data_IF_374696767045
#
_entry.id   IF_374696767045
#
_cell.length_a   1.000
_cell.length_b   1.000
_cell.length_c   1.000
_cell.angle_alpha   90.00
_cell.angle_beta   90.00
_cell.angle_gamma   90.00
#
_symmetry.space_group_name_H-M   'P 1'
#
loop_
_entity.id
_entity.type
_entity.pdbx_description
1 polymer ?
#
# COMPACT_ATOMS: atom_id res chain seq x y z
N UNK A 1 -7.22 -31.31 -47.09
CA UNK A 1 -8.31 -30.84 -45.88
C UNK A 1 -8.36 -31.22 -44.62
N UNK A 2 -8.06 -32.58 -44.05
CA UNK A 2 -8.69 -32.79 -42.97
C UNK A 2 -7.30 -33.20 -42.28
N UNK A 3 -6.10 -32.92 -42.92
CA UNK A 3 -4.50 -32.47 -42.00
C UNK A 3 -4.75 -31.31 -41.37
N UNK A 4 -5.79 -30.31 -42.14
CA UNK A 4 -5.45 -28.95 -41.41
C UNK A 4 -6.04 -28.71 -40.34
N UNK A 5 -7.54 -29.36 -40.30
CA UNK A 5 -8.33 -29.40 -39.23
C UNK A 5 -7.77 -29.94 -38.22
N UNK A 6 -6.57 -31.16 -38.45
CA UNK A 6 -6.19 -31.66 -37.42
C UNK A 6 -5.14 -30.76 -36.70
N UNK A 7 -4.66 -29.81 -37.14
CA UNK A 7 -3.51 -28.88 -36.92
C UNK A 7 -4.04 -27.78 -36.45
N UNK A 8 -5.04 -27.31 -36.71
CA UNK A 8 -6.02 -26.48 -35.98
C UNK A 8 -6.63 -26.73 -35.02
N UNK A 9 -7.09 -28.09 -34.76
CA UNK A 9 -7.34 -28.78 -33.07
C UNK A 9 -5.96 -28.55 -32.08
N UNK A 10 -4.85 -29.17 -32.58
CA UNK A 10 -3.85 -29.00 -31.73
C UNK A 10 -3.46 -27.66 -31.53
N UNK A 11 -3.59 -26.67 -31.83
CA UNK A 11 -3.13 -25.51 -32.01
C UNK A 11 -4.16 -24.80 -30.52
N UNK A 12 -5.43 -25.20 -30.73
CA UNK A 12 -6.80 -24.96 -30.27
C UNK A 12 -6.12 -25.72 -28.67
N UNK A 13 -5.49 -26.83 -28.65
CA UNK A 13 -5.00 -27.12 -27.43
C UNK A 13 -4.00 -26.68 -27.05
N UNK A 14 -3.33 -25.93 -27.42
CA UNK A 14 -1.91 -25.05 -26.79
C UNK A 14 -0.71 -25.83 -27.20
N UNK A 15 -0.43 -26.41 -28.36
CA UNK A 15 0.76 -27.18 -28.83
C UNK A 15 1.21 -26.07 -29.98
N UNK A 16 2.41 -25.54 -29.41
CA UNK A 16 3.24 -24.89 -30.59
C UNK A 16 3.53 -25.75 -31.84
N UNK A 17 3.99 -24.86 -32.73
CA UNK A 17 3.78 -24.83 -33.97
C UNK A 17 5.34 -26.72 -34.54
N UNK A 18 6.21 -25.91 -33.99
CA UNK A 18 7.34 -27.18 -33.94
C UNK A 18 6.70 -28.14 -32.67
N UNK A 19 6.33 -27.91 -31.81
CA UNK A 19 5.93 -29.50 -31.56
C UNK A 19 4.55 -30.34 -31.90
N UNK A 20 4.13 -29.06 -32.77
CA UNK A 20 3.08 -30.34 -33.90
C UNK A 20 3.75 -30.87 -35.22
N UNK A 21 4.79 -30.52 -35.35
CA UNK A 21 5.67 -30.82 -36.25
C UNK A 21 6.08 -31.77 -36.01
N UNK A 22 7.13 -31.99 -34.59
CA UNK A 22 7.60 -33.06 -33.95
C UNK A 22 6.62 -34.63 -33.57
N UNK A 23 5.39 -34.27 -33.37
CA UNK A 23 4.31 -35.49 -33.45
C UNK A 23 4.75 -36.54 -33.94
N UNK A 24 4.44 -36.57 -35.44
CA UNK A 24 5.15 -37.96 -36.42
C UNK A 24 6.19 -38.81 -35.85
N UNK A 25 7.61 -38.33 -35.25
CA UNK A 25 8.69 -38.90 -35.08
C UNK A 25 8.24 -38.99 -33.39
N UNK A 26 7.70 -38.70 -32.41
CA UNK A 26 7.33 -39.38 -30.77
C UNK A 26 6.68 -40.31 -30.96
N UNK A 27 7.22 -41.36 -30.02
CA UNK A 27 7.24 -42.08 -29.60
C UNK A 27 5.45 -42.66 -29.01
N UNK A 28 4.80 -43.61 -29.36
CA UNK A 28 3.57 -43.83 -28.87
C UNK A 28 2.96 -43.15 -27.32
N UNK A 29 4.12 -43.64 -26.73
CA UNK A 29 4.19 -43.30 -24.80
C UNK A 29 4.34 -42.23 -25.06
N UNK A 30 4.48 -41.15 -25.75
CA UNK A 30 4.58 -39.78 -25.19
C UNK A 30 3.24 -38.92 -25.79
N UNK A 31 2.71 -39.52 -26.90
CA UNK A 31 1.26 -39.15 -27.49
C UNK A 31 0.11 -39.23 -26.94
N UNK A 32 0.34 -40.08 -25.94
CA UNK A 32 -0.36 -40.54 -24.27
C UNK A 32 -0.11 -39.24 -23.37
N UNK A 33 0.30 -38.13 -23.46
CA UNK A 33 0.70 -37.65 -22.47
C UNK A 33 0.63 -35.84 -22.95
N UNK A 34 -0.37 -35.27 -22.19
CA UNK A 34 -0.64 -33.64 -22.62
C UNK A 34 -0.49 -33.41 -21.22
N UNK A 35 0.55 -32.23 -21.98
CA UNK A 35 1.22 -31.06 -20.67
C UNK A 35 0.60 -30.02 -20.68
N UNK A 36 0.10 -29.92 -19.44
CA UNK A 36 -0.85 -28.39 -19.81
C UNK A 36 0.23 -27.74 -18.74
N UNK A 37 0.43 -26.53 -19.61
CA UNK A 37 1.50 -25.90 -18.89
C UNK A 37 0.83 -24.83 -18.33
N UNK A 38 1.30 -23.60 -17.47
CA UNK A 38 0.81 -22.27 -17.36
C UNK A 38 0.82 -21.39 -17.87
N UNK A 39 -0.10 -20.79 -17.75
CA UNK A 39 0.00 -19.26 -19.22
C UNK A 39 0.45 -18.25 -18.41
N UNK A 40 1.20 -18.16 -17.35
CA UNK A 40 1.73 -17.35 -16.80
C UNK A 40 2.76 -17.58 -15.96
N UNK A 41 3.95 -16.90 -15.60
CA UNK A 41 5.17 -17.13 -14.55
C UNK A 41 4.77 -16.56 -13.06
N UNK A 42 4.69 -17.86 -12.39
CA UNK A 42 4.37 -16.76 -10.89
C UNK A 42 4.35 -18.25 -9.82
N UNK A 43 3.55 -18.21 -9.06
CA UNK A 43 3.71 -19.16 -7.34
C UNK A 43 2.88 -19.84 -7.77
N UNK A 44 2.61 -21.21 -7.73
CA UNK A 44 1.53 -22.30 -7.00
C UNK A 44 0.92 -21.68 -6.15
N UNK A 45 -0.20 -21.60 -5.77
CA UNK A 45 -0.31 -21.23 -4.02
C UNK A 45 -1.77 -22.04 -3.76
N UNK A 46 -2.16 -22.79 -4.78
CA UNK A 46 -3.68 -23.69 -4.74
C UNK A 46 -2.96 -25.39 -5.66
N UNK A 47 -3.25 -26.20 -5.05
CA UNK A 47 -3.05 -27.59 -6.05
C UNK A 47 -4.00 -28.09 -5.72
N UNK A 48 -5.09 -28.19 -6.50
CA UNK A 48 -7.04 -29.20 -6.49
C UNK A 48 -6.54 -30.59 -6.99
N UNK A 49 -5.01 -30.92 -7.44
CA UNK A 49 -5.54 -31.86 -8.09
C UNK A 49 -4.42 -33.18 -7.46
N UNK A 50 -4.67 -34.75 -7.50
CA UNK A 50 -3.32 -35.47 -6.94
C UNK A 50 -3.50 -36.48 -7.83
N UNK A 51 -2.24 -37.33 -7.34
CA UNK A 51 -2.21 -38.32 -8.74
C UNK A 51 -3.07 -39.67 -8.76
N UNK A 52 -3.33 -39.90 -9.87
CA UNK A 52 -4.55 -40.54 -10.62
C UNK A 52 -5.62 -40.23 -10.32
N UNK A 53 -6.44 -39.01 -9.68
CA UNK A 53 -7.17 -37.53 -10.29
C UNK A 53 -7.89 -37.69 -11.54
N UNK A 54 -8.75 -38.16 -11.94
CA UNK A 54 -9.52 -37.88 -12.93
C UNK A 54 -9.55 -36.66 -13.36
N UNK A 55 -8.98 -36.16 -14.95
CA UNK A 55 -9.24 -34.79 -15.23
C UNK A 55 -9.83 -35.01 -16.72
N UNK A 56 -11.52 -34.62 -17.09
CA UNK A 56 -11.86 -35.02 -18.23
C UNK A 56 -13.04 -34.38 -18.47
N UNK A 57 -13.54 -34.37 -19.66
CA UNK A 57 -14.56 -34.19 -20.52
C UNK A 57 -16.19 -32.95 -19.76
N UNK A 58 -16.12 -33.92 -18.60
CA UNK A 58 -17.54 -33.55 -17.57
C UNK A 58 -17.08 -32.25 -16.80
N UNK A 59 -15.70 -32.58 -16.38
CA UNK A 59 -15.45 -31.43 -15.64
C UNK A 59 -14.76 -30.20 -16.18
N UNK A 60 -15.24 -29.56 -17.15
CA UNK A 60 -14.66 -28.74 -17.53
C UNK A 60 -14.00 -27.15 -17.18
N UNK A 61 -14.93 -27.04 -15.87
CA UNK A 61 -14.24 -25.68 -14.69
C UNK A 61 -13.46 -26.18 -13.73
N UNK A 62 -12.69 -27.61 -13.42
CA UNK A 62 -11.99 -28.00 -12.39
C UNK A 62 -10.78 -27.20 -12.66
N UNK A 63 -10.41 -26.47 -11.76
CA UNK A 63 -9.14 -25.63 -11.52
C UNK A 63 -8.14 -26.92 -10.44
N UNK A 64 -6.59 -27.09 -11.63
CA UNK A 64 -6.00 -27.91 -11.10
C UNK A 64 -5.03 -27.33 -9.93
N UNK A 65 -4.33 -26.27 -10.59
CA UNK A 65 -3.85 -25.00 -10.03
C UNK A 65 -4.23 -23.81 -9.95
N UNK A 66 -3.66 -23.00 -8.64
CA UNK A 66 -4.02 -21.22 -8.44
C UNK A 66 -2.29 -21.02 -9.17
N UNK A 67 -2.02 -20.23 -10.21
CA UNK A 67 -0.91 -19.97 -10.14
C UNK A 67 -0.93 -18.23 -9.80
N UNK A 68 -0.25 -17.62 -8.96
CA UNK A 68 -0.09 -16.26 -8.81
C UNK A 68 0.76 -15.41 -9.10
N UNK A 69 1.01 -14.14 -9.71
CA UNK A 69 2.38 -13.07 -9.79
C UNK A 69 2.20 -12.59 -8.62
N UNK A 70 3.11 -12.57 -8.11
CA UNK A 70 3.36 -11.93 -6.44
C UNK A 70 4.06 -10.79 -6.32
N UNK A 71 4.82 -10.84 -8.16
CA UNK A 71 5.87 -9.21 -7.93
C UNK A 71 4.99 -7.90 -7.54
N UNK A 72 4.07 -7.90 -7.59
CA UNK A 72 3.23 -6.80 -7.43
C UNK A 72 1.92 -6.99 -6.43
N UNK A 73 1.45 -6.14 -5.80
CA UNK A 73 0.46 -6.59 -5.01
C UNK A 73 -0.59 -5.14 -5.27
N UNK A 74 -2.33 -5.56 -4.87
CA UNK A 74 -2.71 -4.03 -5.29
C UNK A 74 -3.78 -4.36 -3.52
N UNK A 75 -3.35 -3.40 -3.20
CA UNK A 75 -4.16 -2.71 -1.94
C UNK A 75 -5.23 -2.00 -2.08
N UNK A 76 -6.17 -2.26 -1.73
CA UNK A 76 -8.22 -2.18 -1.63
C UNK A 76 -8.13 -0.97 -0.16
N UNK A 77 -8.33 0.43 -0.71
CA UNK A 77 -8.50 1.54 0.39
C UNK A 77 -9.84 1.65 0.19
N UNK A 78 -10.66 2.10 1.30
CA UNK A 78 -11.41 2.31 1.66
C UNK A 78 -11.62 4.08 2.07
N UNK A 79 -12.10 4.91 1.23
CA UNK A 79 -12.24 6.46 1.61
C UNK A 79 -13.16 6.64 1.39
N UNK A 80 -13.35 7.54 2.65
CA UNK A 80 -14.25 8.71 2.79
C UNK A 80 -15.01 9.49 1.35
N UNK A 81 -16.30 9.43 1.01
CA UNK A 81 -16.45 10.74 -0.15
C UNK A 81 -15.91 12.01 0.46
N UNK A 82 -15.81 12.44 1.29
CA UNK A 82 -15.01 13.44 1.77
C UNK A 82 -13.85 14.14 1.52
N UNK A 83 -13.05 12.99 1.26
CA UNK A 83 -11.37 13.32 0.91
C UNK A 83 -11.22 13.19 -0.20
N UNK A 84 -12.29 11.93 -1.19
CA UNK A 84 -12.12 11.71 -2.42
C UNK A 84 -11.71 12.82 -3.53
N UNK A 85 -12.35 14.12 -3.29
CA UNK A 85 -12.00 14.91 -4.25
C UNK A 85 -10.54 15.61 -4.93
N UNK A 86 -9.58 15.13 -3.50
CA UNK A 86 -8.35 15.29 -3.07
C UNK A 86 -7.46 13.98 -3.44
N UNK A 87 -8.03 13.15 -3.72
CA UNK A 87 -7.33 11.78 -4.29
C UNK A 87 -7.04 12.12 -5.99
N UNK A 88 -6.47 11.40 -6.25
CA UNK A 88 -6.17 11.34 -7.67
C UNK A 88 -5.62 9.74 -8.17
N UNK A 89 -5.92 9.55 -9.46
CA UNK A 89 -4.95 8.40 -9.93
C UNK A 89 -3.40 8.64 -10.40
N UNK A 90 -2.72 7.96 -10.00
CA UNK A 90 -0.85 8.00 -10.26
C UNK A 90 -0.41 9.11 -9.14
N UNK A 91 -1.46 9.47 -7.92
CA UNK A 91 -0.60 9.79 -6.42
C UNK A 91 -0.10 8.61 -6.22
N UNK A 92 1.08 8.86 -5.06
CA UNK A 92 1.73 8.03 -4.09
C UNK A 92 1.15 7.75 -2.88
N UNK A 93 0.69 6.46 -2.48
CA UNK A 93 0.32 6.58 -1.17
C UNK A 93 1.32 5.55 -0.49
N UNK A 94 1.99 5.74 0.75
CA UNK A 94 3.19 5.29 1.36
C UNK A 94 1.80 4.12 2.33
N UNK A 95 2.24 2.93 1.94
CA UNK A 95 1.85 1.77 2.97
C UNK A 95 2.93 1.28 4.07
N UNK A 96 1.96 1.04 4.90
CA UNK A 96 2.36 0.06 5.91
C UNK A 96 1.49 -0.73 6.22
N UNK A 97 1.99 -1.75 7.40
CA UNK A 97 1.66 -2.50 8.11
C UNK A 97 2.05 -3.46 9.41
N UNK A 98 1.11 -3.60 10.02
CA UNK A 98 1.48 -4.18 11.79
C UNK A 98 2.96 -5.36 11.33
N UNK A 99 3.95 -5.35 12.14
CA UNK A 99 4.80 -6.04 12.10
C UNK A 99 6.38 -6.47 11.17
N UNK A 100 6.07 -5.07 10.00
CA UNK A 100 6.48 -4.95 9.07
C UNK A 100 6.75 -3.69 9.55
N UNK A 101 8.48 -3.38 9.51
CA UNK A 101 9.16 -2.07 9.83
C UNK A 101 9.07 -1.11 8.26
N UNK A 102 9.28 -1.71 7.37
CA UNK A 102 9.15 -1.08 6.26
C UNK A 102 8.01 -0.58 5.82
N UNK A 103 8.00 0.59 5.32
CA UNK A 103 7.12 1.28 4.56
C UNK A 103 7.29 0.62 3.25
N UNK A 104 6.76 0.74 2.15
CA UNK A 104 6.49 0.90 0.85
C UNK A 104 5.69 2.20 -0.21
N UNK A 105 6.01 2.77 -1.37
CA UNK A 105 5.53 3.37 -1.93
C UNK A 105 4.76 2.72 -3.02
N UNK A 106 3.25 3.33 -2.70
CA UNK A 106 2.43 2.39 -4.21
C UNK A 106 2.09 3.81 -4.90
N UNK A 107 1.86 3.59 -5.96
CA UNK A 107 0.89 4.57 -7.01
C UNK A 107 -0.95 4.02 -6.95
N UNK A 108 -1.84 5.22 -6.55
CA UNK A 108 -3.01 4.78 -7.38
C UNK A 108 -3.28 4.52 -8.50
N UNK A 109 -4.34 3.37 -8.95
CA UNK A 109 -4.10 2.84 -10.07
C UNK A 109 -5.30 3.10 -10.51
N UNK A 110 -6.56 3.67 -10.09
CA UNK A 110 -7.75 3.28 -9.99
C UNK A 110 -9.29 3.56 -8.56
N UNK A 111 -9.64 4.49 -8.77
CA UNK A 111 -10.83 5.18 -8.19
C UNK A 111 -11.93 4.85 -8.26
N UNK A 112 -12.61 4.13 -7.36
CA UNK A 112 -14.06 3.53 -8.17
C UNK A 112 -15.19 4.67 -8.11
N UNK A 113 -15.94 4.96 -9.28
CA UNK A 113 -16.64 6.34 -9.47
C UNK A 113 -18.51 5.69 -8.82
N UNK A 114 -18.35 3.99 -8.00
CA UNK A 114 -19.49 3.98 -7.13
C UNK A 114 -18.67 3.51 -5.85
N UNK A 115 -19.66 4.46 -4.91
CA UNK A 115 -19.74 4.05 -3.62
C UNK A 115 -20.18 2.93 -2.71
N UNK A 116 -19.04 1.78 -2.08
CA UNK A 116 -20.19 0.72 -1.78
C UNK A 116 -21.11 1.28 -1.18
N UNK A 117 -21.92 0.25 -0.42
CA UNK A 117 -23.03 0.51 -0.21
C UNK A 117 -23.51 0.67 1.15
N UNK A 118 -22.70 -0.51 2.06
CA UNK A 118 -22.64 -1.15 3.25
C UNK A 118 -21.70 0.44 3.77
N UNK A 119 -20.32 0.36 3.34
CA UNK A 119 -19.48 1.17 4.38
C UNK A 119 -19.87 3.07 3.85
N UNK A 120 -20.38 3.06 2.67
CA UNK A 120 -20.47 4.66 2.39
C UNK A 120 -19.30 5.04 1.62
N UNK A 121 -18.33 4.16 1.33
CA UNK A 121 -16.62 4.61 1.02
C UNK A 121 -16.55 4.36 -0.48
N UNK A 122 -15.77 5.00 -1.10
CA UNK A 122 -15.40 4.79 -2.39
C UNK A 122 -14.25 3.60 -1.84
N UNK A 123 -14.19 2.91 -3.16
CA UNK A 123 -13.08 1.94 -3.74
C UNK A 123 -11.93 2.56 -4.36
N UNK A 124 -10.48 2.72 -3.87
CA UNK A 124 -9.22 3.06 -4.19
C UNK A 124 -8.31 1.98 -4.33
N UNK A 125 -7.83 1.87 -5.25
CA UNK A 125 -6.84 0.63 -5.46
C UNK A 125 -5.67 1.38 -6.00
N UNK A 126 -4.47 1.33 -4.80
CA UNK A 126 -3.26 1.25 -5.16
C UNK A 126 -2.29 0.03 -5.37
N UNK A 127 -1.43 0.26 -6.15
CA UNK A 127 -0.49 -0.93 -6.78
C UNK A 127 1.63 -0.55 -6.05
N UNK A 128 1.61 -2.04 -5.64
CA UNK A 128 2.89 -1.78 -4.25
C UNK A 128 3.80 -2.74 -5.37
N UNK A 129 5.03 -2.40 -5.62
CA UNK A 129 5.78 -3.42 -5.82
C UNK A 129 6.38 -4.53 -4.17
N UNK A 130 6.64 -5.93 -4.76
CA UNK A 130 6.99 -6.35 -3.86
C UNK A 130 7.48 -8.12 -4.30
N UNK A 131 9.00 -7.39 -4.66
CA UNK A 131 10.25 -8.11 -4.89
C UNK A 131 10.45 -9.32 -3.56
N UNK A 132 10.31 -8.44 -2.83
CA UNK A 132 11.06 -9.12 -1.94
C UNK A 132 10.06 -10.35 -0.97
N UNK A 133 8.81 -10.14 -1.48
CA UNK A 133 7.81 -11.08 -0.94
C UNK A 133 6.72 -10.78 0.05
N UNK A 134 7.50 -10.09 0.64
CA UNK A 134 6.71 -9.72 2.10
C UNK A 134 5.17 -8.92 2.21
N UNK A 135 4.83 -8.26 1.53
CA UNK A 135 3.35 -8.15 1.03
C UNK A 135 2.66 -9.52 0.77
N UNK A 136 1.67 -9.59 1.77
CA UNK A 136 0.75 -10.67 1.61
C UNK A 136 -0.75 -10.67 1.05
N UNK A 137 -1.06 -11.07 0.21
CA UNK A 137 -2.31 -10.69 -0.34
C UNK A 137 -3.43 -10.93 0.83
N UNK A 138 -4.89 -10.23 1.64
CA UNK A 138 -5.17 -10.74 2.69
C UNK A 138 -4.82 -9.36 4.21
N UNK A 139 -3.40 -9.48 3.79
CA UNK A 139 -3.11 -8.60 5.57
C UNK A 139 -3.88 -7.34 5.02
N UNK A 140 -4.04 -6.53 6.13
CA UNK A 140 -4.49 -5.36 6.70
C UNK A 140 -3.34 -4.45 6.60
N UNK A 141 -3.51 -3.25 6.20
CA UNK A 141 -2.75 -2.11 5.58
C UNK A 141 -2.87 -1.12 6.08
N UNK A 142 -2.27 0.00 6.16
CA UNK A 142 -2.86 1.37 6.39
C UNK A 142 -2.31 2.55 5.42
N UNK A 143 -2.77 3.32 4.43
CA UNK A 143 -2.43 3.68 3.54
C UNK A 143 -2.45 5.35 4.17
N UNK A 144 -1.17 5.85 3.41
CA UNK A 144 -1.10 7.57 3.87
C UNK A 144 -0.76 8.12 2.23
N UNK A 145 -1.45 8.81 2.33
CA UNK A 145 -2.21 9.74 0.66
C UNK A 145 -1.73 10.90 0.94
N UNK A 146 -0.52 11.57 0.26
CA UNK A 146 0.00 13.26 0.31
C UNK A 146 -1.26 13.81 -0.85
N UNK A 147 -2.20 14.56 -0.03
CA UNK A 147 -3.33 15.33 -1.26
C UNK A 147 -3.07 16.68 -1.07
N UNK A 148 -1.64 16.85 -0.51
CA UNK A 148 -1.11 18.33 -0.74
C UNK A 148 -0.22 18.64 0.25
N UNK A 149 0.53 19.43 -0.92
CA UNK A 149 1.86 19.90 -0.60
C UNK A 149 2.11 21.42 -0.40
N UNK A 150 2.65 21.82 0.31
CA UNK A 150 2.29 23.32 0.59
C UNK A 150 4.05 23.92 1.37
N UNK A 151 4.12 24.88 0.53
CA UNK A 151 5.30 25.32 1.76
C UNK A 151 4.90 26.50 2.54
N UNK A 152 5.44 26.04 4.00
CA UNK A 152 5.34 27.11 4.86
C UNK A 152 6.37 27.63 5.35
N UNK A 153 6.54 28.69 6.02
CA UNK A 153 7.58 29.86 6.13
C UNK A 153 8.20 29.05 7.13
N UNK A 154 7.85 28.41 8.37
CA UNK A 154 7.95 28.00 9.40
C UNK A 154 7.32 26.72 9.99
N UNK A 155 7.57 25.70 10.04
CA UNK A 155 7.21 24.47 10.52
C UNK A 155 7.99 23.76 11.61
N UNK A 156 7.17 23.04 12.54
CA UNK A 156 8.16 22.68 13.62
C UNK A 156 7.38 21.48 14.14
N UNK A 157 8.40 19.93 15.03
CA UNK A 157 7.59 19.15 14.56
C UNK A 157 6.51 19.29 15.76
N UNK A 158 4.83 18.04 15.08
CA UNK A 158 4.19 18.45 16.30
C UNK A 158 3.90 18.04 18.04
N UNK A 159 5.02 17.44 18.07
CA UNK A 159 5.82 16.75 19.44
C UNK A 159 6.00 18.28 20.37
N UNK A 160 7.14 19.09 19.61
CA UNK A 160 7.31 20.34 20.65
C UNK A 160 6.25 21.20 20.41
N UNK A 161 4.86 21.41 20.00
CA UNK A 161 3.73 21.73 20.52
C UNK A 161 3.06 21.34 22.21
N UNK A 162 2.93 21.84 22.82
CA UNK A 162 2.30 21.49 24.43
C UNK A 162 0.85 22.84 24.51
N UNK A 163 -0.31 21.96 24.72
CA UNK A 163 -1.41 23.22 25.65
C UNK A 163 -1.11 23.31 26.88
N UNK A 164 -0.93 25.03 27.25
CA UNK A 164 -0.77 25.21 28.70
C UNK A 164 -1.79 26.23 28.88
N UNK A 165 -2.72 26.33 29.45
CA UNK A 165 -3.98 27.08 30.11
C UNK A 165 -4.87 27.29 28.48
N UNK A 166 -4.94 26.61 27.62
CA UNK A 166 -5.67 26.64 26.55
C UNK A 166 -4.98 27.08 25.47
N UNK A 167 -4.01 27.58 25.71
CA UNK A 167 -2.99 28.22 24.30
C UNK A 167 -1.75 27.23 24.08
N UNK A 168 -1.74 27.08 22.73
CA UNK A 168 -0.53 26.43 21.99
C UNK A 168 0.65 27.38 22.12
N UNK A 169 1.56 26.60 22.96
CA UNK A 169 3.07 26.89 23.73
C UNK A 169 4.25 25.81 22.51
N UNK A 170 5.61 26.82 22.43
CA UNK A 170 7.08 26.19 22.27
C UNK A 170 7.62 26.38 23.18
N UNK A 171 8.33 25.36 23.79
CA UNK A 171 10.22 25.78 24.64
C UNK A 171 10.60 25.88 23.84
N UNK A 172 11.63 27.40 24.04
CA UNK A 172 12.51 28.03 22.97
C UNK A 172 13.83 28.36 24.37
N UNK A 173 15.08 27.35 23.17
CA UNK A 173 15.79 27.60 24.39
C UNK A 173 16.85 28.69 24.68
N UNK A 174 17.09 29.36 25.48
CA UNK A 174 17.28 30.74 26.38
C UNK A 174 18.80 30.14 26.86
N UNK A 175 19.91 31.13 27.13
CA UNK A 175 20.82 31.40 28.32
C UNK A 175 20.45 30.20 29.57
N UNK A 176 19.51 30.52 29.97
CA UNK A 176 19.55 30.50 31.25
C UNK A 176 18.58 28.81 30.97
N UNK A 177 18.08 28.07 30.12
CA UNK A 177 16.99 27.54 30.27
C UNK A 177 16.05 27.43 28.87
N UNK A 178 15.24 27.29 29.38
CA UNK A 178 13.97 27.48 28.36
C UNK A 178 12.80 28.01 29.00
N UNK A 179 12.20 28.94 27.84
CA UNK A 179 11.41 29.95 28.03
C UNK A 179 10.08 28.89 27.60
N UNK A 180 8.99 29.29 27.74
CA UNK A 180 7.58 29.31 26.94
C UNK A 180 6.98 30.18 26.34
N UNK A 181 6.93 30.20 25.27
CA UNK A 181 6.29 31.28 23.91
C UNK A 181 5.22 30.61 23.43
N UNK A 182 4.14 31.67 23.46
CA UNK A 182 3.18 31.82 22.93
C UNK A 182 2.91 31.45 21.63
N UNK A 183 2.71 30.62 20.43
CA UNK A 183 2.57 30.41 19.20
C UNK A 183 1.06 30.51 18.71
N UNK A 184 1.16 30.86 17.55
CA UNK A 184 -0.48 30.36 16.83
C UNK A 184 0.33 29.45 15.55
N UNK A 185 -0.07 28.16 15.84
CA UNK A 185 -0.46 27.20 15.38
C UNK A 185 -1.40 27.52 13.90
N UNK A 186 -0.82 27.24 12.44
CA UNK A 186 -1.45 27.14 11.45
C UNK A 186 -1.88 25.63 11.08
N UNK A 187 -1.04 25.14 9.91
CA UNK A 187 -1.75 24.08 9.27
C UNK A 187 -0.83 22.48 9.96
N UNK A 188 -1.50 21.68 10.11
CA UNK A 188 -1.05 20.22 11.16
C UNK A 188 -0.93 19.08 9.65
N UNK A 189 0.11 18.42 10.04
CA UNK A 189 0.33 17.04 9.18
C UNK A 189 0.74 15.84 10.45
N UNK A 190 0.78 14.90 10.34
CA UNK A 190 1.20 13.69 11.13
C UNK A 190 2.87 13.86 11.78
N UNK A 191 3.37 14.68 11.43
CA UNK A 191 5.03 15.12 11.95
C UNK A 191 4.75 16.65 11.94
N UNK A 192 4.29 17.25 11.37
CA UNK A 192 5.26 18.93 11.60
C UNK A 192 3.49 19.72 11.84
N UNK A 193 3.96 20.88 12.31
CA UNK A 193 2.91 21.74 12.30
C UNK A 193 3.29 23.13 11.91
N UNK A 194 2.72 24.06 10.82
CA UNK A 194 2.92 25.25 10.80
C UNK A 194 2.63 26.25 12.00
N UNK A 195 3.70 27.41 12.23
CA UNK A 195 3.89 28.03 13.02
C UNK A 195 3.83 29.29 12.11
N UNK A 196 2.46 30.15 12.38
CA UNK A 196 1.92 31.07 11.83
C UNK A 196 2.60 32.64 12.64
N UNK A 197 2.86 32.66 13.58
CA UNK A 197 3.19 33.34 14.48
C UNK A 197 3.71 33.03 16.19
N UNK A 198 4.83 33.96 16.79
CA UNK A 198 5.17 33.43 17.97
C UNK A 198 6.83 32.62 18.06
N UNK A 199 7.14 32.28 16.90
CA UNK A 199 8.65 31.89 16.89
C UNK A 199 9.57 32.69 15.28
N UNK A 200 11.09 33.04 15.58
CA UNK A 200 11.54 32.91 14.09
C UNK A 200 12.39 32.03 13.63
N UNK A 201 12.45 32.12 12.68
CA UNK A 201 13.53 30.82 12.25
C UNK A 201 15.24 31.00 12.83
N UNK A 202 15.62 29.36 13.05
CA UNK A 202 17.00 29.17 13.15
C UNK A 202 16.68 29.07 15.24
N UNK A 203 15.57 29.76 15.54
CA UNK A 203 15.55 29.32 17.51
C UNK A 203 15.38 27.86 16.91
N UNK A 204 16.05 27.71 18.91
CA UNK A 204 16.20 26.55 19.06
C UNK A 204 15.12 25.93 20.00
N UNK A 205 14.88 25.08 19.76
CA UNK A 205 13.46 24.69 20.39
C UNK A 205 13.52 23.22 20.72
N UNK A 206 12.73 22.73 22.28
CA UNK A 206 12.52 21.33 22.75
C UNK A 206 11.67 20.81 22.05
N UNK A 207 11.85 19.73 21.27
CA UNK A 207 11.21 19.06 20.03
C UNK A 207 10.13 17.95 20.84
N UNK A 208 11.25 17.08 21.60
CA UNK A 208 11.36 15.77 22.47
C UNK A 208 11.09 15.95 24.16
N UNK A 209 10.75 15.53 24.56
CA UNK A 209 10.78 15.52 26.32
C UNK A 209 10.17 16.68 26.62
N UNK A 210 9.37 17.29 25.75
CA UNK A 210 8.69 18.50 26.56
C UNK A 210 7.61 18.19 27.84
N UNK A 211 7.07 16.85 27.56
CA UNK A 211 6.60 17.07 28.81
C UNK A 211 6.87 17.52 30.44
N UNK A 212 8.14 16.96 30.94
CA UNK A 212 8.71 17.29 32.21
C UNK A 212 8.96 19.18 31.87
N UNK A 213 8.95 19.44 30.94
CA UNK A 213 9.37 20.94 31.04
C UNK A 213 7.78 21.95 31.50
N UNK A 214 6.70 21.04 30.68
CA UNK A 214 5.25 21.65 31.13
C UNK A 214 5.03 21.10 32.38
N UNK A 215 5.41 20.29 33.20
CA UNK A 215 5.19 19.98 34.27
C UNK A 215 5.89 20.88 34.96
N UNK A 216 7.20 21.19 35.00
CA UNK A 216 8.09 22.44 35.86
C UNK A 216 6.83 23.63 35.93
N UNK A 217 7.41 24.24 34.52
CA UNK A 217 6.07 25.83 34.42
C UNK A 217 4.82 25.69 34.98
N UNK A 218 3.98 24.46 35.29
CA UNK A 218 2.83 24.40 35.33
C UNK A 218 3.04 24.58 37.45
N UNK A 219 3.73 24.14 37.94
CA UNK A 219 4.41 23.79 39.22
C UNK A 219 4.86 25.58 39.59
N UNK A 220 5.43 26.51 38.92
CA UNK A 220 5.88 27.66 39.08
C UNK A 220 4.51 28.49 39.12
N UNK A 221 3.81 28.43 38.26
CA UNK A 221 2.60 28.78 38.00
C UNK A 221 1.56 28.60 39.32
N UNK A 222 1.44 27.40 40.23
CA UNK A 222 0.47 27.15 41.29
C UNK A 222 1.43 27.88 42.79
N UNK A 223 2.35 28.70 42.36
CA UNK A 223 2.89 29.06 43.71
C UNK A 223 2.79 30.41 44.05
N UNK A 224 2.53 31.23 43.18
CA UNK A 224 2.22 32.70 42.64
C UNK A 224 0.94 33.07 42.84
#
# INVERSE_FOLDING_TARGET
>A
MKFNIARQKLFALGLGQDEIAALPDEPESLLRRQNVRSPLSGRIVERKVDLGTVVGRDNLETELFVVVDLARVWVDLAVSPADLPRIKEGQTATITTRGIKEKVDGKIVFISPLLDKDTRSARVVAEIPNNNGIWRPGSFVTAAIAVEEQNVPLAVPTTAIQTIGGEKVVFVRTSDGFEKRPVVAGRTDDRFTEIAKGLQPREIIAATNTFPLKAEFMKGAAED
#
